data_IF_763414222904
#
_entry.id   IF_763414222904
#
_cell.length_a   1.000
_cell.length_b   1.000
_cell.length_c   1.000
_cell.angle_alpha   90.00
_cell.angle_beta   90.00
_cell.angle_gamma   90.00
#
_symmetry.space_group_name_H-M   'P 1'
#
loop_
_entity.id
_entity.type
_entity.pdbx_description
1 polymer ?
#
# COMPACT_ATOMS: atom_id res chain seq x y z
N UNK A 1 20.06 10.09 -15.64
CA UNK A 1 18.67 9.46 -16.72
C UNK A 1 19.53 8.43 -16.96
N UNK A 2 18.63 7.07 -16.58
CA UNK A 2 19.13 6.20 -16.59
C UNK A 2 18.48 5.80 -18.04
N UNK A 3 18.66 5.06 -19.07
CA UNK A 3 18.58 4.94 -20.35
C UNK A 3 18.00 3.49 -20.41
N UNK A 4 17.21 3.05 -20.90
CA UNK A 4 16.28 1.78 -20.85
C UNK A 4 17.14 1.06 -21.79
N UNK A 5 17.44 0.15 -21.73
CA UNK A 5 18.26 -0.89 -22.74
C UNK A 5 17.69 -1.67 -23.66
N UNK A 6 16.54 -2.11 -22.73
CA UNK A 6 15.58 -3.86 -23.21
C UNK A 6 14.00 -3.08 -22.38
N UNK A 7 13.52 -3.73 -23.49
CA UNK A 7 11.69 -3.94 -22.59
C UNK A 7 11.51 -5.26 -22.19
N UNK A 8 11.09 -5.51 -20.94
CA UNK A 8 11.13 -7.17 -21.13
C UNK A 8 9.97 -7.79 -21.91
N UNK A 9 8.76 -7.01 -21.85
CA UNK A 9 7.40 -7.33 -22.67
C UNK A 9 7.53 -7.24 -24.25
N UNK A 10 8.58 -6.74 -24.75
CA UNK A 10 8.76 -6.85 -26.21
C UNK A 10 9.71 -7.73 -26.30
N UNK A 11 10.20 -8.67 -25.71
CA UNK A 11 11.34 -9.76 -25.42
C UNK A 11 10.83 -11.21 -25.34
N UNK A 12 11.17 -11.22 -23.63
CA UNK A 12 10.47 -12.28 -23.09
C UNK A 12 8.96 -12.25 -22.81
N UNK A 13 8.63 -11.22 -22.47
CA UNK A 13 6.98 -11.29 -22.33
C UNK A 13 7.00 -10.99 -20.43
N UNK A 14 5.87 -11.44 -19.85
CA UNK A 14 5.96 -11.57 -18.32
C UNK A 14 5.75 -13.07 -17.55
N UNK A 15 6.58 -12.84 -16.97
CA UNK A 15 6.25 -14.54 -16.08
C UNK A 15 5.04 -14.65 -15.37
N UNK A 16 4.21 -15.20 -15.68
CA UNK A 16 2.26 -14.91 -15.19
C UNK A 16 2.33 -15.72 -13.68
N UNK A 17 3.03 -17.11 -13.40
CA UNK A 17 3.31 -18.17 -12.70
C UNK A 17 4.18 -17.31 -11.58
N UNK A 18 4.93 -16.43 -11.06
CA UNK A 18 5.62 -16.13 -10.05
C UNK A 18 4.52 -15.45 -9.41
N UNK A 19 5.11 -15.48 -7.71
CA UNK A 19 4.77 -15.23 -6.56
C UNK A 19 4.32 -13.51 -6.80
N UNK A 20 5.45 -12.85 -7.43
CA UNK A 20 4.94 -11.23 -7.49
C UNK A 20 3.68 -10.98 -8.30
N UNK A 21 3.70 -12.02 -9.56
CA UNK A 21 2.25 -11.78 -10.66
C UNK A 21 1.28 -12.01 -9.94
N UNK A 22 0.95 -13.23 -9.01
CA UNK A 22 -0.21 -13.89 -8.27
C UNK A 22 -0.58 -12.90 -7.39
N UNK A 23 0.52 -12.51 -6.56
CA UNK A 23 -0.29 -10.75 -5.77
C UNK A 23 -0.98 -9.76 -6.58
N UNK A 24 0.09 -9.49 -7.19
CA UNK A 24 -0.87 -8.12 -8.56
C UNK A 24 -2.23 -8.04 -8.75
N UNK A 25 -2.26 -9.55 -9.69
CA UNK A 25 -3.55 -10.21 -9.66
C UNK A 25 -4.43 -10.45 -8.24
N UNK A 26 -3.75 -10.92 -7.10
CA UNK A 26 -5.00 -10.80 -6.37
C UNK A 26 -5.39 -9.15 -5.76
N UNK A 27 -4.27 -8.37 -5.90
CA UNK A 27 -4.50 -7.23 -5.23
C UNK A 27 -5.52 -6.62 -5.95
N UNK A 28 -5.46 -6.45 -7.23
CA UNK A 28 -6.74 -5.70 -8.26
C UNK A 28 -7.84 -6.38 -7.92
N UNK A 29 -8.21 -7.89 -7.76
CA UNK A 29 -9.76 -8.57 -7.35
C UNK A 29 -9.91 -8.03 -5.87
N UNK A 30 -8.57 -7.54 -4.68
CA UNK A 30 -9.04 -7.89 -3.57
C UNK A 30 -8.71 -6.40 -2.68
N UNK A 31 -7.94 -5.90 -3.44
CA UNK A 31 -7.59 -3.96 -2.95
C UNK A 31 -8.35 -3.25 -3.73
N UNK A 32 -9.84 -3.20 -3.92
CA UNK A 32 -11.01 -2.59 -4.81
C UNK A 32 -11.47 -1.42 -3.61
N UNK A 33 -11.31 -1.63 -2.12
CA UNK A 33 -11.71 -0.82 -1.22
C UNK A 33 -11.02 0.71 -0.98
N UNK A 34 -12.18 1.38 -1.15
CA UNK A 34 -12.15 2.85 -0.93
C UNK A 34 -12.17 3.59 0.58
N UNK A 35 -11.20 3.95 1.51
CA UNK A 35 -11.30 4.47 2.40
C UNK A 35 -12.51 5.75 2.44
N UNK A 36 -12.99 6.93 1.71
CA UNK A 36 -13.94 7.68 1.39
C UNK A 36 -15.17 6.73 1.36
N UNK A 37 -15.50 5.64 1.32
CA UNK A 37 -16.62 4.82 1.66
C UNK A 37 -16.98 4.28 2.82
N UNK A 38 -16.08 4.33 3.62
CA UNK A 38 -16.63 4.05 4.60
C UNK A 38 -17.04 5.20 5.47
N UNK A 39 -18.43 4.37 6.07
CA UNK A 39 -19.45 5.68 7.56
C UNK A 39 -19.20 5.18 8.63
N UNK A 40 -18.20 6.32 9.24
CA UNK A 40 -17.57 6.68 10.68
C UNK A 40 -18.99 7.21 11.14
N UNK A 41 -20.13 7.55 11.13
CA UNK A 41 -21.21 8.46 11.98
C UNK A 41 -21.40 7.94 13.29
N UNK A 42 -21.08 6.18 12.90
CA UNK A 42 -21.40 5.14 14.38
C UNK A 42 -19.94 5.85 15.30
N UNK A 43 -18.83 5.80 14.43
CA UNK A 43 -17.88 5.52 15.09
C UNK A 43 -17.83 6.97 16.14
N UNK A 44 -18.01 7.69 15.41
CA UNK A 44 -18.11 9.53 16.19
C UNK A 44 -19.31 9.73 17.64
N UNK A 45 -20.11 8.76 17.16
CA UNK A 45 -21.20 9.02 18.83
C UNK A 45 -20.47 7.88 19.19
N UNK A 46 -19.92 6.66 18.98
CA UNK A 46 -19.18 5.75 20.16
C UNK A 46 -18.53 6.31 21.13
N UNK A 47 -17.16 6.95 20.20
CA UNK A 47 -16.25 7.60 21.13
C UNK A 47 -16.37 8.72 22.09
N UNK A 48 -17.90 9.54 21.75
CA UNK A 48 -18.02 10.09 22.78
C UNK A 48 -18.40 9.35 23.95
N UNK A 49 -18.93 8.32 23.86
CA UNK A 49 -19.40 6.94 24.86
C UNK A 49 -18.41 6.62 26.37
N UNK A 50 -17.24 6.83 25.18
CA UNK A 50 -15.79 6.43 26.14
C UNK A 50 -15.12 6.92 27.34
N UNK A 51 -14.79 6.62 28.09
CA UNK A 51 -14.05 7.35 29.70
C UNK A 51 -13.00 8.13 29.12
N UNK A 52 -12.39 9.53 29.70
CA UNK A 52 -11.00 10.25 29.62
C UNK A 52 -10.25 8.79 29.00
N UNK A 53 -10.04 8.10 30.09
CA UNK A 53 -8.59 7.20 30.00
C UNK A 53 -8.71 5.64 28.66
N UNK A 54 -9.61 5.65 28.00
CA UNK A 54 -10.15 5.17 26.76
C UNK A 54 -9.86 5.69 25.63
N UNK A 55 -10.88 6.84 25.46
CA UNK A 55 -9.66 7.69 24.85
C UNK A 55 -8.65 7.66 24.45
N UNK A 56 -7.95 8.37 25.70
CA UNK A 56 -6.40 8.80 25.61
C UNK A 56 -5.57 7.47 25.21
N UNK A 57 -5.89 6.15 25.53
CA UNK A 57 -5.82 5.06 24.62
C UNK A 57 -5.58 4.91 23.45
N UNK A 58 -7.20 5.03 22.72
CA UNK A 58 -7.54 4.88 21.71
C UNK A 58 -6.09 5.59 20.62
N UNK A 59 -6.42 7.15 20.89
CA UNK A 59 -5.71 8.43 20.62
C UNK A 59 -4.55 8.22 19.99
N UNK A 60 -3.68 7.17 21.33
CA UNK A 60 -2.22 7.08 21.65
C UNK A 60 -1.85 5.97 20.19
N UNK A 61 -2.86 5.01 20.16
CA UNK A 61 -2.79 3.57 19.40
C UNK A 61 -2.77 4.29 17.67
N UNK A 62 -3.79 5.11 17.73
CA UNK A 62 -4.33 5.82 16.17
C UNK A 62 -3.10 6.67 15.67
N UNK A 63 -2.89 7.38 16.36
CA UNK A 63 -1.57 8.14 16.19
C UNK A 63 -0.33 7.55 15.75
N UNK A 64 -0.09 5.95 16.32
CA UNK A 64 1.05 5.60 16.02
C UNK A 64 1.12 4.43 14.71
N UNK A 65 -0.43 3.85 14.23
CA UNK A 65 -0.68 3.98 12.82
C UNK A 65 -0.28 4.80 11.94
N UNK A 66 -1.24 5.76 12.36
CA UNK A 66 -1.55 7.24 11.16
C UNK A 66 0.26 7.70 10.95
N UNK A 67 1.39 7.71 11.84
CA UNK A 67 2.52 7.81 11.55
C UNK A 67 2.87 7.00 10.70
N UNK A 68 3.00 5.84 10.91
CA UNK A 68 3.41 4.51 10.57
C UNK A 68 2.98 4.16 9.06
N UNK A 69 1.71 3.96 8.86
CA UNK A 69 1.16 3.86 7.07
C UNK A 69 1.85 4.85 6.32
N UNK A 70 1.86 6.20 6.87
CA UNK A 70 2.35 7.60 6.25
C UNK A 70 4.10 6.97 6.08
N UNK A 71 5.02 6.69 7.02
CA UNK A 71 6.50 6.15 6.63
C UNK A 71 6.47 4.90 5.72
N UNK A 72 5.43 4.15 5.91
CA UNK A 72 6.17 3.22 4.73
C UNK A 72 5.54 3.57 3.46
N UNK A 73 4.81 4.66 3.13
CA UNK A 73 4.02 5.07 2.07
C UNK A 73 5.44 5.70 1.78
N UNK A 74 6.23 6.30 2.23
CA UNK A 74 7.01 7.35 1.82
C UNK A 74 8.57 6.22 1.87
N UNK A 75 8.87 5.30 2.48
CA UNK A 75 9.74 4.75 2.78
C UNK A 75 10.14 3.31 2.08
N UNK A 76 9.02 2.96 0.94
CA UNK A 76 8.83 1.72 0.16
C UNK A 76 9.43 2.47 -1.13
N UNK A 77 9.68 3.66 -1.61
CA UNK A 77 9.74 4.18 -2.79
C UNK A 77 11.32 3.67 -3.11
N UNK A 78 12.55 3.59 -2.20
CA UNK A 78 13.49 3.37 -2.75
C UNK A 78 13.34 1.68 -2.89
N UNK A 79 12.69 1.40 -2.36
CA UNK A 79 12.83 -0.23 -2.45
C UNK A 79 12.49 -0.01 -3.77
N UNK A 80 11.44 -0.22 -4.19
CA UNK A 80 10.24 -0.11 -5.77
C UNK A 80 11.82 0.74 -6.82
N UNK A 81 12.57 1.40 -6.53
CA UNK A 81 13.46 1.86 -7.34
C UNK A 81 14.61 1.09 -7.35
N UNK A 82 15.39 0.27 -6.06
CA UNK A 82 16.00 -0.73 -6.45
C UNK A 82 15.79 -2.04 -6.85
N UNK A 83 14.24 -2.06 -7.15
CA UNK A 83 13.72 -4.06 -7.90
C UNK A 83 13.99 -3.35 -9.74
N UNK A 84 13.24 -2.06 -9.48
CA UNK A 84 13.27 -1.48 -10.93
C UNK A 84 14.81 -0.94 -11.78
N UNK A 85 15.65 -0.96 -10.99
CA UNK A 85 17.60 -0.93 -11.41
C UNK A 85 17.44 -2.50 -11.31
N UNK A 86 16.99 -3.40 -10.97
CA UNK A 86 17.72 -5.20 -10.48
C UNK A 86 16.63 -5.41 -12.10
N UNK A 87 15.93 -4.47 -12.77
CA UNK A 87 14.69 -5.34 -13.92
C UNK A 87 13.65 -6.25 -14.01
N UNK A 88 13.30 -6.44 -12.46
CA UNK A 88 12.37 -7.10 -11.76
C UNK A 88 10.91 -6.51 -12.02
N UNK A 89 10.75 -6.70 -13.18
CA UNK A 89 9.58 -5.96 -13.44
C UNK A 89 8.30 -6.57 -13.30
N UNK A 90 8.21 -7.77 -12.90
CA UNK A 90 6.92 -8.18 -12.31
C UNK A 90 6.80 -8.02 -10.69
N UNK A 91 7.56 -7.71 -9.82
CA UNK A 91 7.59 -7.45 -8.59
C UNK A 91 7.60 -6.13 -8.35
N UNK A 92 8.25 -5.04 -9.55
CA UNK A 92 8.02 -3.38 -9.46
C UNK A 92 6.27 -3.50 -9.82
N UNK A 93 5.64 -4.14 -10.74
CA UNK A 93 4.39 -3.83 -10.80
C UNK A 93 3.47 -4.33 -9.52
N UNK A 94 3.83 -5.16 -8.73
CA UNK A 94 3.24 -5.59 -7.41
C UNK A 94 3.59 -4.80 -6.74
N UNK A 95 4.80 -4.07 -6.38
CA UNK A 95 5.39 -3.46 -5.45
C UNK A 95 3.98 -1.69 -5.75
N UNK A 96 3.50 -1.45 -7.12
CA UNK A 96 2.80 -0.59 -7.38
C UNK A 96 1.53 -0.65 -6.32
N UNK A 97 1.05 -1.53 -6.26
CA UNK A 97 -0.08 -1.85 -5.64
C UNK A 97 0.40 -1.81 -4.00
N UNK A 98 1.53 -2.76 -3.62
CA UNK A 98 1.51 -2.37 -2.19
C UNK A 98 1.25 -1.01 -1.78
N UNK A 99 2.34 -0.10 -2.44
CA UNK A 99 2.87 1.49 -2.25
C UNK A 99 0.97 2.12 -2.37
N UNK A 100 0.22 1.76 -3.02
CA UNK A 100 -1.35 1.85 -3.41
C UNK A 100 -2.11 2.15 -1.63
N UNK A 101 -1.68 0.51 -1.81
CA UNK A 101 -2.73 0.24 -0.24
C UNK A 101 -1.92 0.75 0.84
N UNK A 102 -0.84 1.19 1.02
CA UNK A 102 -0.22 1.77 2.05
C UNK A 102 -0.98 3.31 1.96
N UNK A 103 -0.90 4.05 0.60
CA UNK A 103 -1.47 5.48 0.90
C UNK A 103 -3.35 5.35 1.64
N UNK A 104 -3.80 4.65 0.76
CA UNK A 104 -4.88 4.30 1.23
C UNK A 104 -5.59 3.77 2.62
N UNK A 105 -4.31 3.36 3.27
CA UNK A 105 -4.30 2.68 4.90
C UNK A 105 -4.13 4.63 5.74
N UNK A 106 -3.38 5.29 5.06
CA UNK A 106 -2.77 6.74 5.11
C UNK A 106 -4.21 7.92 5.05
N UNK A 107 -4.99 7.80 4.33
CA UNK A 107 -5.93 8.40 4.00
C UNK A 107 -7.26 8.44 4.74
#
# INVERSE_FOLDING_TARGET
MMTHQQFLTTSSGLQRHTPPMRLYEKAKRLGIWNPSDIDLTQDKADWQQLAPPEQDLLLRLTAMFQAGEEAVTLDLLPLILAIAQEGRLEEEMYLTTFLFEEAKHTD
#
